data_IF_898850824441
#
_entry.id   IF_898850824441
#
_cell.length_a   1.000
_cell.length_b   1.000
_cell.length_c   1.000
_cell.angle_alpha   90.00
_cell.angle_beta   90.00
_cell.angle_gamma   90.00
#
_symmetry.space_group_name_H-M   'P 1'
#
loop_
_entity.id
_entity.type
_entity.pdbx_description
1 polymer ?
#
# COMPACT_ATOMS: atom_id res chain seq x y z
N UNK A 1 -5.86 -13.07 -24.87
CA UNK A 1 -4.70 -14.52 -24.91
C UNK A 1 -4.57 -15.20 -23.57
N UNK A 2 -5.35 -15.10 -22.51
CA UNK A 2 -4.91 -15.31 -21.11
C UNK A 2 -4.90 -16.72 -20.90
N UNK A 3 -4.34 -17.57 -22.06
CA UNK A 3 -4.01 -19.33 -21.43
C UNK A 3 -2.91 -19.90 -21.69
N UNK A 4 -1.72 -18.93 -21.16
CA UNK A 4 -0.98 -19.27 -21.20
C UNK A 4 0.46 -18.87 -20.39
N UNK A 5 -0.02 -18.47 -19.28
CA UNK A 5 0.66 -18.54 -17.99
C UNK A 5 0.39 -19.68 -17.12
N UNK A 6 -0.72 -20.65 -17.44
CA UNK A 6 -0.69 -22.12 -16.78
C UNK A 6 0.48 -23.03 -17.25
N UNK A 7 0.88 -22.84 -18.45
CA UNK A 7 1.61 -23.76 -19.00
C UNK A 7 2.81 -23.58 -18.37
N UNK A 8 3.59 -24.35 -17.94
CA UNK A 8 5.31 -24.73 -16.93
C UNK A 8 6.21 -23.19 -17.54
N UNK A 9 6.56 -22.24 -17.18
CA UNK A 9 7.09 -21.43 -16.83
C UNK A 9 8.16 -21.83 -16.43
N UNK A 10 9.46 -22.53 -16.66
CA UNK A 10 10.13 -22.87 -16.38
C UNK A 10 11.20 -22.55 -15.73
N UNK A 11 11.29 -20.96 -15.80
CA UNK A 11 12.36 -20.40 -14.77
C UNK A 11 11.58 -19.78 -13.61
N UNK A 12 10.71 -19.63 -13.62
CA UNK A 12 9.58 -19.44 -12.21
C UNK A 12 8.89 -20.30 -11.37
N UNK A 13 7.98 -21.60 -12.33
CA UNK A 13 7.55 -22.10 -11.21
C UNK A 13 8.11 -23.12 -10.55
N UNK A 14 9.49 -23.34 -10.78
CA UNK A 14 10.48 -23.70 -10.07
C UNK A 14 10.38 -23.55 -8.71
N UNK A 15 10.82 -21.89 -8.80
CA UNK A 15 10.89 -21.20 -7.33
C UNK A 15 10.02 -21.43 -6.61
N UNK A 16 8.60 -21.30 -7.18
CA UNK A 16 7.28 -21.39 -6.47
C UNK A 16 7.06 -22.65 -5.75
N UNK A 17 6.93 -23.83 -6.63
CA UNK A 17 7.04 -25.10 -5.70
C UNK A 17 7.92 -24.77 -5.11
N UNK A 18 9.16 -24.55 -4.74
CA UNK A 18 10.01 -24.36 -3.77
C UNK A 18 9.46 -23.55 -2.75
N UNK A 19 9.12 -22.51 -2.85
CA UNK A 19 8.74 -21.65 -1.46
C UNK A 19 7.29 -22.45 -0.65
N UNK A 20 7.09 -23.48 -0.66
CA UNK A 20 6.00 -24.24 -0.35
C UNK A 20 4.61 -23.47 -0.21
N UNK A 21 4.06 -22.68 -0.77
CA UNK A 21 2.93 -22.01 -0.72
C UNK A 21 1.73 -22.09 -1.96
N UNK A 22 0.58 -21.68 -1.58
CA UNK A 22 -0.27 -21.87 -2.86
C UNK A 22 0.01 -20.46 -3.40
N UNK A 23 -0.19 -20.80 -4.54
CA UNK A 23 0.29 -19.85 -5.51
C UNK A 23 -0.94 -19.52 -6.06
N UNK A 24 -1.74 -18.20 -6.52
CA UNK A 24 -2.89 -17.68 -6.99
C UNK A 24 -2.25 -16.52 -7.82
N UNK A 25 -2.77 -16.85 -9.67
CA UNK A 25 -2.57 -15.91 -10.02
C UNK A 25 -3.79 -14.89 -10.98
N UNK A 26 -4.62 -14.06 -10.05
CA UNK A 26 -5.75 -13.79 -10.59
C UNK A 26 -5.51 -12.74 -12.09
N UNK A 27 -5.71 -12.92 -12.98
CA UNK A 27 -6.48 -12.16 -14.16
C UNK A 27 -6.97 -11.03 -13.27
N UNK A 28 -5.95 -9.95 -13.97
CA UNK A 28 -6.86 -7.97 -13.84
C UNK A 28 -8.03 -7.99 -14.28
N UNK A 29 -9.10 -7.46 -13.58
CA UNK A 29 -10.41 -7.28 -14.09
C UNK A 29 -10.07 -6.81 -15.88
N UNK A 30 -11.09 -6.70 -16.86
CA UNK A 30 -10.95 -6.18 -18.13
C UNK A 30 -11.29 -4.82 -18.21
N UNK A 31 -10.87 -3.82 -18.80
CA UNK A 31 -10.95 -2.94 -19.32
C UNK A 31 -10.50 -2.64 -20.21
N UNK A 32 -11.98 -1.73 -21.25
CA UNK A 32 -11.47 -1.39 -22.81
C UNK A 32 -10.36 -0.11 -22.81
N UNK A 33 -10.02 1.07 -21.88
CA UNK A 33 -9.87 2.81 -21.67
C UNK A 33 -8.20 2.52 -20.55
N UNK A 34 -8.16 1.21 -20.20
CA UNK A 34 -7.30 1.18 -18.99
C UNK A 34 -6.22 0.03 -19.36
N UNK A 35 -4.95 0.55 -19.05
CA UNK A 35 -4.37 -0.92 -19.48
C UNK A 35 -3.65 -1.05 -18.34
N UNK A 36 -3.31 -0.25 -17.38
CA UNK A 36 -2.75 -0.29 -16.13
C UNK A 36 -4.03 -1.10 -14.51
N UNK A 37 -4.93 -1.87 -15.36
CA UNK A 37 -5.72 -2.57 -14.48
C UNK A 37 -5.82 -3.30 -13.38
N UNK A 38 -4.68 -3.40 -13.00
CA UNK A 38 -4.68 -3.01 -11.69
C UNK A 38 -4.73 -2.60 -10.19
N UNK A 39 -4.41 -1.60 -10.87
CA UNK A 39 -4.76 -0.21 -9.75
C UNK A 39 -6.35 0.72 -10.23
N UNK A 40 -7.12 0.13 -11.00
CA UNK A 40 -8.05 0.48 -10.73
C UNK A 40 -8.97 0.02 -9.45
N UNK A 41 -10.26 1.43 -8.92
CA UNK A 41 -10.98 0.46 -7.36
C UNK A 41 -11.81 -1.10 -7.78
N UNK A 42 -11.92 -1.07 -8.73
CA UNK A 42 -12.72 -2.58 -9.09
C UNK A 42 -11.52 -3.62 -8.96
N UNK A 43 -10.44 -3.11 -8.38
CA UNK A 43 -9.08 -4.29 -8.96
C UNK A 43 -8.94 -4.48 -7.10
N UNK A 44 -9.61 -3.26 -6.52
CA UNK A 44 -9.50 -3.98 -5.02
C UNK A 44 -10.33 -4.65 -4.57
N UNK A 45 -11.38 -4.81 -4.49
CA UNK A 45 -12.73 -5.45 -4.10
C UNK A 45 -12.73 -6.88 -5.16
N UNK A 46 -12.21 -6.99 -6.04
CA UNK A 46 -11.76 -8.50 -6.90
C UNK A 46 -10.38 -8.97 -6.53
N UNK A 47 -9.53 -8.29 -5.88
CA UNK A 47 -8.46 -8.90 -5.28
C UNK A 47 -8.90 -9.47 -3.50
N UNK A 48 -9.77 -8.83 -3.42
CA UNK A 48 -10.04 -9.18 -1.61
C UNK A 48 -11.03 -10.42 -2.25
N UNK A 49 -11.83 -10.57 -3.19
CA UNK A 49 -12.53 -11.40 -3.16
C UNK A 49 -12.03 -12.72 -3.61
N UNK A 50 -10.89 -12.92 -4.10
CA UNK A 50 -9.94 -13.85 -4.23
C UNK A 50 -9.08 -14.41 -3.19
N UNK A 51 -8.87 -13.66 -2.43
CA UNK A 51 -8.09 -13.83 -0.98
C UNK A 51 -9.22 -14.42 -0.36
N UNK A 52 -10.81 -13.89 -0.13
CA UNK A 52 -11.58 -14.39 0.50
C UNK A 52 -11.93 -15.84 -0.28
N UNK A 53 -12.01 -16.19 -1.42
CA UNK A 53 -12.00 -17.58 -2.20
C UNK A 53 -11.50 -18.42 -1.67
N UNK A 54 -9.42 -18.52 -1.81
CA UNK A 54 -8.20 -19.10 -1.43
C UNK A 54 -8.49 -19.43 0.23
N UNK A 55 -8.83 -18.63 1.23
CA UNK A 55 -9.13 -18.12 2.11
C UNK A 55 -10.31 -19.70 2.92
N UNK A 56 -11.27 -19.49 2.13
CA UNK A 56 -12.72 -20.55 2.03
C UNK A 56 -12.29 -22.28 1.55
N UNK A 57 -11.56 -22.10 0.20
CA UNK A 57 -10.80 -22.99 -0.39
C UNK A 57 -9.53 -24.39 0.33
N UNK A 58 -9.05 -23.46 1.01
CA UNK A 58 -7.51 -23.66 1.27
C UNK A 58 -7.64 -23.28 2.99
N UNK A 59 -6.51 -24.29 2.96
CA UNK A 59 -6.05 -23.60 4.89
C UNK A 59 -4.85 -22.87 4.65
N UNK A 60 -5.07 -21.76 4.50
CA UNK A 60 -3.92 -20.58 4.76
C UNK A 60 -3.52 -20.08 5.75
N UNK A 61 -2.86 -19.33 6.58
CA UNK A 61 -2.75 -18.58 7.32
C UNK A 61 -2.75 -17.11 7.05
N UNK A 62 -3.52 -16.32 7.67
CA UNK A 62 -3.84 -15.42 7.11
C UNK A 62 -2.82 -14.02 7.12
N UNK A 63 -1.60 -14.56 8.22
CA UNK A 63 -0.77 -13.82 8.50
C UNK A 63 0.57 -14.13 7.30
N UNK A 64 0.46 -15.40 6.85
CA UNK A 64 1.39 -15.93 5.55
C UNK A 64 0.93 -15.67 4.32
N UNK A 65 0.21 -14.09 3.66
CA UNK A 65 0.18 -14.22 2.78
C UNK A 65 1.05 -13.06 2.34
N UNK A 66 1.58 -13.34 1.11
CA UNK A 66 2.79 -12.38 0.63
C UNK A 66 1.99 -11.57 -1.43
N UNK A 67 2.38 -10.72 -1.64
CA UNK A 67 1.98 -10.37 -2.77
C UNK A 67 3.44 -9.90 -3.78
N UNK A 68 2.95 -10.82 -4.96
CA UNK A 68 4.14 -10.39 -6.03
C UNK A 68 3.19 -9.65 -7.33
N UNK A 69 4.10 -8.27 -7.83
CA UNK A 69 3.64 -8.15 -9.08
C UNK A 69 5.35 -7.64 -10.10
N UNK A 70 4.60 -8.01 -11.09
CA UNK A 70 5.73 -7.75 -12.41
C UNK A 70 5.17 -6.71 -13.06
N UNK A 71 5.94 -5.87 -13.94
CA UNK A 71 5.01 -5.07 -15.03
C UNK A 71 4.08 -4.15 -14.70
N UNK A 72 2.58 -4.42 -15.40
CA UNK A 72 1.27 -3.80 -15.14
C UNK A 72 1.02 -4.84 -13.49
N UNK A 73 1.37 -5.81 -13.14
CA UNK A 73 1.37 -6.37 -11.82
C UNK A 73 2.36 -5.54 -10.76
N UNK A 74 3.51 -5.31 -11.00
CA UNK A 74 3.71 -4.58 -10.67
C UNK A 74 3.72 -3.31 -10.21
N UNK A 75 3.07 -2.25 -10.85
CA UNK A 75 1.96 -1.20 -10.73
C UNK A 75 1.07 -1.62 -9.84
N UNK A 76 0.08 -2.37 -10.02
CA UNK A 76 -0.72 -3.10 -9.38
C UNK A 76 -0.14 -3.59 -7.70
N UNK A 77 0.85 -3.79 -7.81
CA UNK A 77 1.62 -4.82 -6.39
C UNK A 77 1.83 -3.01 -5.53
N UNK A 78 2.34 -1.53 -6.35
CA UNK A 78 2.28 -0.73 -5.46
C UNK A 78 1.53 -0.15 -5.16
N UNK A 79 0.10 -0.29 -5.91
CA UNK A 79 -1.52 0.26 -5.70
C UNK A 79 -1.70 -0.61 -4.48
N UNK A 80 -1.66 -1.54 -4.36
CA UNK A 80 -2.47 -2.82 -2.93
C UNK A 80 -1.66 -2.76 -1.93
N UNK A 81 -0.42 -2.43 -1.77
CA UNK A 81 0.46 -2.59 -0.92
C UNK A 81 -0.24 -1.15 -0.37
N UNK A 82 -0.82 0.19 -1.24
CA UNK A 82 -1.23 1.29 -0.33
C UNK A 82 -2.97 0.72 0.02
N UNK A 83 -3.43 0.19 -0.55
CA UNK A 83 -4.80 -0.42 -0.22
C UNK A 83 -5.35 -1.41 0.79
N UNK A 84 -4.30 -2.41 0.77
CA UNK A 84 -4.27 -3.25 1.14
C UNK A 84 -2.91 -3.37 2.69
N UNK A 85 -2.32 -2.38 2.86
CA UNK A 85 -1.10 -2.55 3.69
C UNK A 85 -1.18 -3.25 4.66
N UNK A 86 -2.45 -3.62 5.53
CA UNK A 86 -2.27 -4.32 6.61
C UNK A 86 -2.89 -5.97 6.49
N UNK A 87 -3.00 -6.33 4.90
CA UNK A 87 -3.44 -7.88 4.23
C UNK A 87 -2.17 -9.05 3.79
N UNK A 88 -0.88 -8.07 4.06
CA UNK A 88 -0.25 -8.96 3.45
C UNK A 88 1.70 -8.91 4.38
N UNK A 89 2.16 -9.79 4.68
CA UNK A 89 3.30 -9.72 5.21
C UNK A 89 4.29 -9.17 4.63
N UNK A 90 4.67 -9.74 3.40
CA UNK A 90 5.19 -8.24 2.43
C UNK A 90 4.75 -8.47 1.02
N UNK A 91 4.87 -7.24 0.34
CA UNK A 91 4.50 -7.04 -1.06
C UNK A 91 6.19 -6.60 -1.45
N UNK A 92 6.45 -7.63 -2.63
CA UNK A 92 6.98 -7.13 -4.05
C UNK A 92 6.36 -6.13 -5.41
N UNK A 93 6.87 -5.11 -5.39
CA UNK A 93 7.13 -4.41 -6.98
C UNK A 93 8.23 -4.58 -7.46
N UNK A 94 8.13 -5.30 -8.71
CA UNK A 94 9.20 -5.38 -9.54
C UNK A 94 8.87 -4.76 -10.97
N UNK A 95 9.40 -4.11 -11.59
CA UNK A 95 9.35 -3.67 -12.93
C UNK A 95 8.44 -2.77 -13.33
N UNK A 96 8.18 -1.90 -11.96
CA UNK A 96 6.41 -1.37 -12.00
C UNK A 96 6.85 0.27 -12.39
N UNK A 97 5.82 1.08 -11.79
CA UNK A 97 5.44 2.78 -11.25
C UNK A 97 4.71 2.43 -10.68
N UNK A 98 5.09 4.10 -9.91
CA UNK A 98 3.90 4.74 -9.02
C UNK A 98 3.95 6.03 -8.98
N UNK A 99 3.05 7.07 -8.94
CA UNK A 99 3.01 8.27 -9.53
C UNK A 99 2.14 9.05 -8.29
N UNK A 100 1.11 8.34 -7.05
CA UNK A 100 0.57 9.19 -6.44
C UNK A 100 -0.01 8.42 -4.80
N UNK A 101 1.13 8.63 -4.02
CA UNK A 101 1.00 8.08 -2.85
C UNK A 101 1.09 8.34 -1.41
N UNK A 102 0.81 7.92 -0.35
CA UNK A 102 0.88 8.34 0.99
C UNK A 102 1.48 6.68 1.55
N UNK A 103 3.13 6.99 1.41
CA UNK A 103 4.05 6.09 1.97
C UNK A 103 3.90 5.78 3.28
N UNK A 104 3.53 6.32 4.52
CA UNK A 104 3.22 6.03 5.52
C UNK A 104 2.40 5.66 5.86
N UNK A 105 1.14 5.12 5.40
CA UNK A 105 0.67 4.43 4.99
C UNK A 105 0.54 2.54 4.94
N UNK A 106 1.86 2.59 4.65
CA UNK A 106 2.35 0.81 4.27
C UNK A 106 3.32 0.61 5.74
N UNK A 107 2.67 1.76 6.66
CA UNK A 107 3.92 1.33 8.36
C UNK A 107 3.46 0.44 8.50
N UNK A 108 4.39 -0.75 9.05
CA UNK A 108 4.24 -1.75 9.61
C UNK A 108 4.63 -3.45 8.04
N UNK A 109 4.35 -3.15 7.33
CA UNK A 109 4.20 -3.66 6.27
C UNK A 109 5.55 -3.47 5.18
N UNK A 110 6.28 -4.64 4.76
CA UNK A 110 8.08 -4.45 3.82
C UNK A 110 7.64 -4.68 2.79
N UNK A 111 8.03 -3.49 1.93
CA UNK A 111 7.63 -3.51 0.80
C UNK A 111 9.21 -3.87 -0.08
N UNK A 112 9.64 -4.62 -0.66
CA UNK A 112 10.51 -5.16 -2.15
C UNK A 112 10.07 -4.22 -3.12
N UNK A 113 11.19 -3.45 -3.82
CA UNK A 113 11.41 -2.70 -4.93
C UNK A 113 12.28 -3.41 -6.07
N UNK A 114 11.87 -3.79 -6.99
CA UNK A 114 13.24 -4.54 -7.98
C UNK A 114 12.76 -3.87 -9.45
N UNK A 115 14.19 -3.31 -9.82
CA UNK A 115 13.97 -2.59 -10.91
C UNK A 115 15.50 -3.01 -11.67
N UNK A 116 14.92 -3.19 -13.16
CA UNK A 116 16.13 -2.86 -13.77
C UNK A 116 16.77 -1.64 -14.77
N UNK A 117 17.79 -0.96 -14.54
CA UNK A 117 18.38 -0.48 -15.00
C UNK A 117 18.05 0.22 -16.50
N UNK A 118 17.72 -0.32 -17.26
CA UNK A 118 17.67 -1.02 -18.75
C UNK A 118 16.31 -1.57 -18.79
N UNK A 119 15.50 -1.26 -17.92
CA UNK A 119 14.19 -1.35 -17.99
C UNK A 119 13.18 -0.54 -19.44
N UNK A 120 13.85 0.68 -18.69
CA UNK A 120 13.75 1.46 -20.37
C UNK A 120 15.01 1.44 -21.49
N UNK A 121 14.63 1.38 -22.40
CA UNK A 121 15.70 0.72 -23.85
C UNK A 121 15.17 2.14 -25.45
N UNK A 122 16.03 3.11 -25.19
CA UNK A 122 15.86 3.94 -26.41
C UNK A 122 15.32 3.07 -27.86
N UNK A 123 14.39 3.47 -28.22
CA UNK A 123 13.64 2.88 -29.48
C UNK A 123 13.19 1.33 -29.36
N UNK A 124 13.23 1.01 -28.08
CA UNK A 124 12.68 -0.21 -27.93
C UNK A 124 11.51 -0.93 -26.57
N UNK A 125 11.78 0.18 -25.78
CA UNK A 125 11.16 0.10 -24.49
C UNK A 125 10.63 1.69 -23.82
N UNK A 126 9.80 2.15 -23.83
CA UNK A 126 9.76 3.21 -23.59
C UNK A 126 10.66 3.74 -21.84
N UNK A 127 9.92 4.51 -21.10
CA UNK A 127 9.95 5.33 -19.70
C UNK A 127 9.03 5.31 -19.03
N UNK A 128 7.91 4.08 -19.23
CA UNK A 128 7.18 4.05 -18.63
C UNK A 128 7.58 3.14 -16.92
N UNK A 129 8.34 2.26 -17.40
CA UNK A 129 8.74 1.38 -16.10
C UNK A 129 10.32 1.90 -16.24
N UNK A 130 10.17 3.15 -15.83
CA UNK A 130 12.16 4.10 -15.47
C UNK A 130 12.40 3.82 -14.42
N UNK A 131 13.78 3.21 -14.25
CA UNK A 131 14.39 2.96 -12.93
C UNK A 131 14.11 3.66 -11.91
N UNK A 132 14.26 5.08 -12.01
CA UNK A 132 13.95 6.00 -11.25
C UNK A 132 12.89 6.66 -10.48
N UNK A 133 11.54 5.53 -10.99
CA UNK A 133 10.33 5.50 -10.69
C UNK A 133 10.51 4.28 -9.18
N UNK A 134 11.49 3.31 -9.02
CA UNK A 134 12.08 2.89 -7.71
C UNK A 134 13.13 3.88 -7.12
N UNK A 135 14.30 4.25 -7.50
CA UNK A 135 14.81 4.96 -6.78
C UNK A 135 13.92 6.36 -6.05
N UNK A 136 12.81 6.83 -6.38
CA UNK A 136 12.12 7.87 -5.88
C UNK A 136 10.92 7.19 -5.05
N UNK A 137 10.64 5.83 -5.00
CA UNK A 137 10.13 5.19 -4.07
C UNK A 137 11.11 4.58 -2.85
N UNK A 138 11.94 4.11 -3.18
CA UNK A 138 12.93 4.16 -2.25
C UNK A 138 13.31 5.24 -1.17
N UNK A 139 13.56 6.49 -2.14
CA UNK A 139 13.75 7.01 -1.05
C UNK A 139 12.38 7.88 -0.21
N UNK A 140 11.59 7.80 -0.13
CA UNK A 140 10.29 7.90 0.35
C UNK A 140 9.79 7.29 1.29
N UNK A 141 10.35 6.00 1.01
CA UNK A 141 9.72 4.99 2.09
C UNK A 141 10.96 5.06 3.48
N UNK A 142 12.17 5.06 2.98
CA UNK A 142 13.34 5.63 3.73
C UNK A 142 13.02 6.79 4.79
N UNK A 143 12.36 8.20 3.61
CA UNK A 143 11.98 9.23 4.55
C UNK A 143 11.19 9.09 5.70
N UNK A 144 9.82 7.91 5.24
CA UNK A 144 8.55 8.13 5.72
C UNK A 144 9.00 7.19 6.97
N UNK A 145 10.25 6.47 7.05
CA UNK A 145 10.80 5.25 8.39
C UNK A 145 10.10 4.00 7.85
N UNK A 146 9.38 3.71 6.57
CA UNK A 146 8.50 2.45 6.38
C UNK A 146 9.69 0.97 5.17
N UNK A 147 9.63 -0.08 6.26
CA UNK A 147 10.40 -0.91 6.32
C UNK A 147 10.76 -1.11 3.88
N UNK A 148 11.49 -0.95 3.41
CA UNK A 148 11.63 -1.28 2.31
C UNK A 148 13.31 -1.68 2.03
N UNK A 149 13.20 -3.05 1.04
CA UNK A 149 14.18 -3.56 0.15
C UNK A 149 14.28 -3.37 -1.15
N UNK A 150 15.02 -2.74 -1.74
CA UNK A 150 15.25 -2.00 -2.61
C UNK A 150 16.55 -3.19 -3.73
N UNK A 151 16.50 -3.84 -4.56
CA UNK A 151 17.18 -4.31 -5.49
C UNK A 151 17.46 -3.49 -6.81
N UNK A 152 18.07 -3.13 -7.54
CA UNK A 152 18.62 -2.77 -8.60
C UNK A 152 19.59 -3.72 -9.65
N UNK A 153 19.51 -3.80 -10.98
CA UNK A 153 20.05 -5.19 -11.86
C UNK A 153 20.16 -4.27 -12.78
N UNK A 154 21.43 -4.65 -13.82
CA UNK A 154 21.91 -4.16 -14.95
C UNK A 154 20.81 -4.96 -16.08
N UNK A 155 20.07 -5.44 -15.55
CA UNK A 155 18.68 -6.49 -16.60
C UNK A 155 17.80 -4.99 -17.01
N UNK A 156 16.71 -5.98 -18.45
CA UNK A 156 15.98 -5.41 -18.90
C UNK A 156 14.65 -5.58 -17.82
N UNK A 157 13.30 -4.96 -18.79
CA UNK A 157 12.25 -5.37 -18.40
C UNK A 157 11.92 -6.72 -18.24
N UNK A 158 12.61 -7.58 -18.51
CA UNK A 158 11.93 -9.34 -18.43
C UNK A 158 12.06 -10.09 -17.26
N UNK A 159 11.28 -10.35 -16.45
CA UNK A 159 11.45 -11.11 -15.51
C UNK A 159 12.10 -12.21 -15.20
N UNK A 160 13.15 -12.45 -16.31
CA UNK A 160 14.06 -13.74 -16.13
C UNK A 160 15.31 -12.61 -15.74
N UNK A 161 15.10 -11.69 -15.89
CA UNK A 161 16.43 -10.82 -15.55
C UNK A 161 16.44 -10.26 -13.92
N UNK A 162 15.05 -10.35 -13.12
CA UNK A 162 14.77 -10.43 -11.61
C UNK A 162 14.87 -11.69 -11.23
N UNK A 163 14.99 -13.12 -12.05
CA UNK A 163 14.91 -14.41 -10.89
C UNK A 163 15.65 -14.64 -9.82
N UNK A 164 16.84 -13.90 -9.42
CA UNK A 164 17.61 -13.88 -7.99
C UNK A 164 17.01 -12.86 -7.49
N UNK A 165 16.29 -11.83 -7.38
CA UNK A 165 15.22 -11.30 -6.37
C UNK A 165 14.12 -11.85 -6.31
N UNK A 166 13.48 -12.22 -7.31
CA UNK A 166 12.60 -13.65 -6.87
C UNK A 166 12.76 -14.48 -6.32
N UNK A 167 13.39 -15.42 -5.97
CA UNK A 167 14.40 -16.52 -5.13
C UNK A 167 14.94 -15.46 -3.97
N UNK A 168 15.40 -14.26 -3.66
CA UNK A 168 15.71 -13.70 -2.46
C UNK A 168 14.78 -13.33 -1.68
N UNK A 169 13.20 -12.54 -2.33
CA UNK A 169 12.24 -12.10 -1.98
C UNK A 169 11.72 -13.63 -0.96
N UNK A 170 11.68 -14.59 -2.49
CA UNK A 170 10.68 -15.93 -1.44
C UNK A 170 11.60 -16.73 -0.43
N UNK A 171 12.77 -16.57 -0.07
CA UNK A 171 13.37 -17.14 1.07
C UNK A 171 13.28 -16.70 2.03
N UNK A 172 13.43 -14.97 1.80
CA UNK A 172 12.97 -14.27 3.24
C UNK A 172 11.87 -13.93 3.70
N UNK A 173 10.76 -14.45 3.17
CA UNK A 173 9.33 -14.53 2.99
C UNK A 173 9.16 -15.80 3.65
N UNK A 174 9.60 -16.70 3.74
CA UNK A 174 9.67 -17.76 4.49
C UNK A 174 9.52 -17.53 6.04
N UNK A 175 10.24 -16.90 6.68
CA UNK A 175 10.22 -16.66 8.21
C UNK A 175 9.37 -15.45 8.46
N UNK A 176 8.68 -14.80 7.51
CA UNK A 176 7.78 -13.36 8.01
C UNK A 176 6.85 -13.80 8.45
N UNK A 177 6.39 -13.08 8.77
CA UNK A 177 4.84 -13.18 9.18
C UNK A 177 3.96 -12.00 9.56
N UNK A 178 2.98 -11.29 9.18
CA UNK A 178 2.35 -9.93 9.12
C UNK A 178 1.96 -9.86 10.75
N UNK A 179 2.21 -9.16 11.63
CA UNK A 179 1.64 -8.88 12.72
C UNK A 179 0.23 -8.09 12.51
N UNK A 180 -0.54 -8.49 13.14
CA UNK A 180 -1.64 -7.85 13.06
C UNK A 180 -2.12 -6.98 14.07
N UNK A 181 -0.86 -7.32 15.29
CA UNK A 181 -0.77 -6.05 16.62
C UNK A 181 0.53 -5.02 16.39
N UNK A 182 0.77 -4.81 14.83
CA UNK A 182 1.57 -3.96 14.53
C UNK A 182 1.70 -2.51 15.91
N UNK A 183 2.85 -2.23 16.49
CA UNK A 183 2.75 -1.63 17.60
C UNK A 183 2.45 0.15 16.79
N UNK A 184 2.34 0.40 15.54
CA UNK A 184 2.50 1.55 15.28
C UNK A 184 2.05 1.65 14.13
N UNK A 185 0.66 2.12 13.62
CA UNK A 185 -0.34 1.80 12.77
C UNK A 185 -0.56 3.56 11.68
N UNK A 186 -0.48 3.95 10.76
CA UNK A 186 -0.93 5.04 9.98
C UNK A 186 -1.94 4.45 8.92
N UNK A 187 -3.31 4.87 9.72
CA UNK A 187 -4.74 4.70 8.78
C UNK A 187 -4.46 6.19 7.69
N UNK A 188 -4.48 6.04 6.56
CA UNK A 188 -4.85 7.49 5.83
C UNK A 188 -5.99 7.00 4.81
N UNK A 189 -7.05 7.76 4.84
CA UNK A 189 -7.85 7.74 3.94
C UNK A 189 -7.89 9.41 2.73
N UNK A 190 -8.23 9.34 1.17
CA UNK A 190 -8.32 8.17 0.71
C UNK A 190 -6.40 7.55 0.53
N UNK A 191 -6.54 6.59 0.28
CA UNK A 191 -5.14 5.93 -0.44
C UNK A 191 -5.22 5.18 -1.61
N UNK A 192 -4.00 5.10 -2.06
CA UNK A 192 -3.88 4.24 -3.17
C UNK A 192 -3.30 5.10 -4.29
N UNK A 193 -2.83 4.33 -5.65
CA UNK A 193 -2.37 5.28 -6.43
C UNK A 193 -3.54 5.45 -7.74
N UNK A 194 -3.86 6.35 -8.21
CA UNK A 194 -4.52 6.75 -9.39
C UNK A 194 -3.76 6.35 -10.52
N UNK A 195 -4.36 5.30 -11.10
CA UNK A 195 -3.37 5.07 -12.60
C UNK A 195 -2.82 6.19 -13.53
N UNK A 196 -2.23 6.23 -14.22
CA UNK A 196 -2.68 6.99 -15.51
C UNK A 196 -3.54 6.12 -16.35
N UNK A 197 -4.30 6.71 -16.97
CA UNK A 197 -5.56 6.12 -17.55
C UNK A 197 -4.54 5.38 -18.67
N UNK A 198 -3.75 6.75 -19.46
CA UNK A 198 -2.59 6.13 -20.83
C UNK A 198 -1.40 7.19 -20.36
N UNK A 199 -0.49 6.25 -20.17
CA UNK A 199 1.04 7.00 -20.46
C UNK A 199 0.95 7.72 -21.67
N UNK A 200 0.88 6.61 -22.53
CA UNK A 200 0.70 7.35 -23.89
C UNK A 200 0.14 8.48 -24.87
N UNK A 201 -1.00 8.88 -23.38
CA UNK A 201 -1.62 10.12 -24.03
C UNK A 201 -1.26 11.50 -23.03
N UNK A 202 -1.06 10.63 -21.37
CA UNK A 202 -1.03 11.75 -20.36
C UNK A 202 0.61 12.14 -20.11
N UNK A 203 1.06 13.21 -19.82
CA UNK A 203 2.17 13.96 -19.70
C UNK A 203 2.30 13.64 -17.64
N UNK A 204 0.99 13.35 -16.96
CA UNK A 204 1.56 13.81 -15.72
C UNK A 204 0.61 12.87 -15.07
N UNK A 205 0.57 12.03 -13.86
CA UNK A 205 -0.33 11.32 -13.22
C UNK A 205 -1.93 11.95 -13.46
N UNK A 206 -2.96 11.60 -13.94
CA UNK A 206 -4.50 11.82 -14.03
C UNK A 206 -4.86 12.70 -12.61
N UNK A 207 -4.26 12.69 -11.44
CA UNK A 207 -4.48 13.15 -10.24
C UNK A 207 -3.71 14.60 -10.52
N UNK A 208 -2.53 15.46 -11.17
CA UNK A 208 -1.81 16.22 -11.02
C UNK A 208 -2.50 17.35 -12.52
N UNK A 209 -3.62 16.72 -13.20
CA UNK A 209 -4.64 17.81 -13.57
C UNK A 209 -5.76 18.34 -12.99
N UNK A 210 -5.91 19.54 -12.39
CA UNK A 210 -6.83 20.00 -11.37
C UNK A 210 -8.20 20.57 -11.68
N UNK A 211 -8.45 19.48 -13.10
CA UNK A 211 -9.90 19.71 -13.65
C UNK A 211 -10.15 18.10 -14.39
N UNK A 212 -9.41 16.95 -14.13
CA UNK A 212 -10.27 16.03 -14.68
C UNK A 212 -11.32 15.64 -14.14
N UNK A 213 -12.42 15.43 -14.40
CA UNK A 213 -13.90 15.46 -14.40
C UNK A 213 -14.15 13.42 -14.37
N UNK A 214 -12.68 13.17 -14.98
CA UNK A 214 -13.39 11.67 -15.45
C UNK A 214 -12.96 11.05 -14.39
N UNK A 215 -11.92 11.04 -12.96
CA UNK A 215 -11.39 10.12 -11.91
C UNK A 215 -11.61 10.88 -10.95
N UNK A 216 -12.51 11.56 -10.12
CA UNK A 216 -12.08 12.48 -8.84
C UNK A 216 -12.37 12.31 -7.79
N UNK A 217 -11.97 11.08 -7.54
CA UNK A 217 -11.71 10.50 -5.96
C UNK A 217 -11.07 8.85 -5.93
N UNK A 218 -9.59 9.21 -5.30
CA UNK A 218 -9.29 7.96 -5.04
C UNK A 218 -9.84 7.24 -3.60
N UNK A 219 -10.21 6.21 -4.21
CA UNK A 219 -11.81 5.74 -3.34
C UNK A 219 -11.16 5.70 -1.51
N UNK A 220 -11.87 6.03 -0.75
CA UNK A 220 -12.12 5.83 0.50
C UNK A 220 -11.45 4.35 1.19
N UNK A 221 -10.29 4.82 1.86
CA UNK A 221 -9.97 3.09 2.96
C UNK A 221 -9.55 3.35 4.04
N UNK A 222 -10.47 3.73 5.25
CA UNK A 222 -10.81 4.08 6.25
C UNK A 222 -9.68 3.02 7.16
N UNK A 223 -9.63 2.38 6.80
CA UNK A 223 -9.42 1.12 8.13
C UNK A 223 -8.05 0.86 7.93
N UNK A 224 -7.10 0.63 8.68
CA UNK A 224 -5.64 -0.28 8.43
C UNK A 224 -5.32 -0.71 10.06
N UNK A 225 -5.09 -1.64 9.59
CA UNK A 225 -4.98 -3.17 11.02
C UNK A 225 -6.08 -2.54 12.18
N UNK A 226 -5.59 -1.84 13.40
CA UNK A 226 -6.57 -2.32 14.55
C UNK A 226 -6.85 -0.46 14.36
N UNK A 227 -7.02 0.43 13.74
CA UNK A 227 -7.50 1.88 13.46
C UNK A 227 -8.20 1.78 12.21
N UNK A 228 -9.70 2.60 12.21
CA UNK A 228 -10.56 3.11 11.77
C UNK A 228 -10.82 4.45 11.33
N UNK A 229 -10.83 5.12 10.51
CA UNK A 229 -11.14 6.77 10.60
C UNK A 229 -13.10 6.49 10.11
N UNK A 230 -13.55 7.34 11.22
CA UNK A 230 -14.93 7.36 11.12
C UNK A 230 -15.59 8.39 10.32
N UNK A 231 -14.59 9.15 9.77
CA UNK A 231 -14.72 10.49 8.75
C UNK A 231 -13.68 11.46 8.77
N UNK A 232 -13.64 12.30 7.95
CA UNK A 232 -12.76 13.05 7.30
C UNK A 232 -13.17 14.44 7.47
N UNK A 233 -12.31 15.36 7.59
CA UNK A 233 -12.80 17.38 7.76
C UNK A 233 -12.33 17.60 6.51
N UNK A 234 -12.05 18.82 6.84
CA UNK A 234 -12.42 19.91 5.24
C UNK A 234 -10.92 20.28 5.03
N UNK A 235 -10.02 19.54 5.45
CA UNK A 235 -8.66 20.62 5.44
C UNK A 235 -8.24 18.70 4.17
N UNK A 236 -7.01 18.96 4.11
CA UNK A 236 -5.94 18.12 2.90
C UNK A 236 -4.91 17.38 3.79
N UNK A 237 -4.56 16.51 3.40
CA UNK A 237 -3.05 15.94 3.73
C UNK A 237 -2.13 15.71 2.10
N UNK A 238 -0.65 15.54 2.78
CA UNK A 238 0.02 15.79 1.39
C UNK A 238 0.25 14.05 1.24
N UNK A 239 0.04 14.14 -0.77
CA UNK A 239 0.92 13.06 -1.63
C UNK A 239 2.34 13.16 -2.13
N UNK A 240 2.99 12.12 -2.22
CA UNK A 240 3.99 12.46 -2.56
C UNK A 240 3.65 12.08 -4.34
N UNK A 241 4.08 12.90 -5.58
CA UNK A 241 3.62 12.94 -6.62
C UNK A 241 4.49 12.75 -7.70
N UNK A 242 4.79 11.73 -8.91
CA UNK A 242 6.22 11.71 -9.86
C UNK A 242 5.49 12.24 -11.24
N UNK A 243 5.85 13.12 -11.48
CA UNK A 243 5.54 13.98 -12.63
C UNK A 243 6.50 13.59 -13.41
N UNK A 244 6.19 13.36 -15.59
CA UNK A 244 7.48 12.99 -16.45
C UNK A 244 7.56 14.16 -16.93
N UNK A 245 8.86 14.48 -17.14
CA UNK A 245 8.89 15.47 -18.58
C UNK A 245 8.48 15.16 -19.82
N UNK A 246 8.74 15.97 -20.96
CA UNK A 246 7.95 15.98 -22.00
C UNK A 246 9.57 15.03 -23.23
N UNK A 247 9.01 13.65 -23.53
CA UNK A 247 10.14 12.81 -24.48
C UNK A 247 9.14 12.45 -25.18
N UNK A 248 9.61 12.58 -26.72
CA UNK A 248 9.32 12.36 -27.64
C UNK A 248 10.11 10.89 -27.87
N UNK A 249 9.81 9.58 -27.49
CA UNK A 249 10.41 8.00 -27.65
C UNK A 249 11.56 8.00 -28.82
N UNK A 250 11.08 8.47 -30.19
CA UNK A 250 11.86 8.36 -31.34
C UNK A 250 12.86 9.52 -31.35
N UNK A 251 13.00 10.22 -30.18
CA UNK A 251 14.08 11.62 -30.35
C UNK A 251 15.17 11.08 -29.40
N UNK A 252 16.35 11.15 -29.64
CA UNK A 252 17.18 10.56 -29.02
C UNK A 252 17.60 11.50 -27.62
N UNK A 253 17.83 12.91 -28.66
CA UNK A 253 17.69 14.24 -27.56
C UNK A 253 16.95 14.27 -26.33
N UNK A 254 15.45 14.00 -26.51
CA UNK A 254 14.63 14.05 -25.73
C UNK A 254 14.66 12.36 -24.91
N UNK A 255 15.11 11.68 -25.00
CA UNK A 255 15.33 10.54 -24.49
C UNK A 255 16.62 10.54 -23.15
N UNK A 256 17.21 11.51 -24.17
CA UNK A 256 18.65 11.50 -23.16
C UNK A 256 18.28 12.65 -22.09
N UNK A 257 17.51 13.11 -22.12
CA UNK A 257 16.81 14.73 -21.44
C UNK A 257 15.77 14.21 -20.63
N UNK A 258 14.87 13.18 -20.44
CA UNK A 258 13.98 12.43 -19.86
C UNK A 258 14.45 12.79 -18.12
N UNK A 259 13.62 12.77 -17.64
CA UNK A 259 13.86 12.84 -16.13
C UNK A 259 12.02 12.60 -15.06
N UNK A 260 12.49 12.27 -14.12
CA UNK A 260 11.11 12.28 -13.46
C UNK A 260 11.34 12.98 -12.30
N UNK A 261 10.62 13.88 -12.00
CA UNK A 261 10.36 14.71 -11.05
C UNK A 261 9.70 14.22 -9.72
N UNK A 262 9.95 14.30 -8.68
CA UNK A 262 8.88 14.34 -7.38
C UNK A 262 8.35 15.40 -6.79
N UNK A 263 6.95 15.86 -7.18
CA UNK A 263 6.25 16.61 -6.85
C UNK A 263 5.37 16.40 -5.12
N UNK A 264 4.48 17.49 -4.36
CA UNK A 264 3.78 17.14 -3.52
C UNK A 264 2.42 17.73 -4.02
N UNK A 265 1.43 17.17 -3.40
CA UNK A 265 0.36 17.63 -3.84
C UNK A 265 -0.57 17.75 -2.35
N UNK A 266 -1.18 18.19 -2.38
CA UNK A 266 -2.73 18.48 -1.30
C UNK A 266 -3.86 17.97 -1.34
N UNK A 267 -4.60 16.66 -1.03
CA UNK A 267 -5.98 16.79 -1.64
C UNK A 267 -6.71 16.09 -0.41
N UNK A 268 -7.88 16.62 -0.56
CA UNK A 268 -9.01 16.01 0.53
C UNK A 268 -8.79 14.86 1.18
N UNK A 269 -8.75 15.09 2.85
CA UNK A 269 -8.42 13.21 3.78
C UNK A 269 -7.89 13.28 4.70
N UNK A 270 -8.06 12.16 5.54
CA UNK A 270 -7.05 12.57 7.10
C UNK A 270 -6.38 11.23 7.21
N UNK A 271 -5.51 11.67 8.88
CA UNK A 271 -5.19 10.57 9.35
C UNK A 271 -5.22 10.46 10.14
N UNK A 272 -4.74 9.12 10.72
CA UNK A 272 -4.97 8.82 12.18
C UNK A 272 -3.68 7.96 12.33
N UNK A 273 -2.39 8.43 13.08
CA UNK A 273 -1.24 7.62 13.54
C UNK A 273 -1.33 7.45 14.91
N UNK A 274 -1.74 5.93 15.07
CA UNK A 274 -1.72 5.60 16.11
C UNK A 274 -0.60 4.69 16.92
N UNK A 275 0.07 4.56 17.88
CA UNK A 275 1.21 4.01 18.59
C UNK A 275 0.43 3.08 20.04
N UNK A 276 0.89 1.82 20.66
CA UNK A 276 0.86 1.14 21.55
C UNK A 276 2.06 1.88 22.06
N UNK A 277 2.28 2.43 23.06
CA UNK A 277 3.58 2.29 23.84
C UNK A 277 4.13 1.38 25.03
N UNK A 278 4.90 1.87 25.81
CA UNK A 278 5.82 0.35 26.22
C UNK A 278 5.11 0.21 27.60
N UNK A 279 4.40 1.39 28.11
CA UNK A 279 3.25 1.24 29.28
C UNK A 279 1.96 1.03 28.65
N UNK A 280 1.70 0.17 27.48
CA UNK A 280 0.59 -0.04 26.87
C UNK A 280 -0.84 0.72 26.64
N UNK A 281 -0.38 2.22 26.74
CA UNK A 281 -1.21 3.48 26.60
C UNK A 281 -1.03 3.47 25.07
N UNK A 282 -2.55 4.17 24.42
CA UNK A 282 -2.31 4.09 23.06
C UNK A 282 -2.34 5.62 22.99
N UNK A 283 -1.42 6.29 21.81
CA UNK A 283 -1.47 7.22 21.70
C UNK A 283 -1.65 7.54 20.16
N UNK A 284 -2.14 8.07 20.13
CA UNK A 284 -3.04 8.79 18.71
C UNK A 284 -2.85 10.28 18.12
N UNK A 285 -2.47 10.38 17.21
CA UNK A 285 -2.25 11.49 16.45
C UNK A 285 -3.41 11.87 15.37
N UNK A 286 -4.38 12.14 15.48
CA UNK A 286 -5.42 12.81 14.60
C UNK A 286 -5.01 13.85 13.41
N UNK A 287 -5.15 13.72 12.11
CA UNK A 287 -5.35 14.88 10.96
C UNK A 287 -6.28 15.24 10.58
N UNK A 288 -7.09 16.13 10.68
CA UNK A 288 -8.36 16.06 9.55
C UNK A 288 -8.92 15.18 9.44
N UNK A 289 -9.54 14.45 10.99
CA UNK A 289 -10.46 13.56 11.09
C UNK A 289 -11.77 14.47 12.32
N UNK A 290 -13.05 13.32 11.55
CA UNK A 290 -14.15 13.66 12.86
C UNK A 290 -14.27 12.47 13.96
N UNK A 291 -13.77 11.26 13.49
CA UNK A 291 -13.70 10.34 14.53
C UNK A 291 -12.79 9.42 14.32
N UNK A 292 -12.49 8.51 14.94
CA UNK A 292 -11.48 6.97 14.91
C UNK A 292 -11.87 5.90 16.03
N UNK A 293 -11.89 4.65 15.29
CA UNK A 293 -12.06 3.73 16.50
C UNK A 293 -10.28 2.68 16.12
N UNK A 294 -10.83 2.64 17.75
CA UNK A 294 -9.40 1.67 17.84
C UNK A 294 -9.92 0.60 17.92
N UNK A 295 -9.46 -0.65 17.51
CA UNK A 295 -10.16 -2.05 17.38
C UNK A 295 -9.13 -3.14 18.25
N UNK A 296 -9.48 -3.56 19.39
CA UNK A 296 -8.84 -3.92 20.09
C UNK A 296 -8.37 -5.00 21.00
N UNK A 297 -7.21 -6.17 21.23
CA UNK A 297 -7.14 -7.13 21.41
C UNK A 297 -6.28 -7.69 22.66
N UNK A 298 -6.70 -8.70 23.45
CA UNK A 298 -5.72 -8.76 24.88
C UNK A 298 -4.26 -9.07 24.76
N UNK A 299 -4.38 -9.23 23.75
CA UNK A 299 -2.62 -9.33 23.05
C UNK A 299 -1.60 -8.20 23.03
N UNK A 300 -2.25 -6.68 22.46
CA UNK A 300 -1.94 -5.96 22.78
C UNK A 300 -2.06 -4.81 23.66
N UNK A 301 -3.25 -5.08 24.36
CA UNK A 301 -3.25 -3.96 26.14
C UNK A 301 -4.16 -4.59 26.67
N UNK A 302 -3.72 -4.06 28.17
CA UNK A 302 -4.48 -4.95 29.20
C UNK A 302 -6.30 -4.20 28.96
N UNK A 303 -7.11 -4.93 29.24
CA UNK A 303 -8.47 -4.82 28.77
C UNK A 303 -9.07 -4.30 30.62
N UNK A 304 -8.46 -4.72 31.77
CA UNK A 304 -9.27 -3.88 33.04
C UNK A 304 -8.38 -2.55 33.00
N UNK A 305 -7.60 -2.07 32.07
CA UNK A 305 -7.57 -0.35 32.46
C UNK A 305 -6.55 -0.06 30.78
N UNK A 306 -7.78 0.01 30.29
CA UNK A 306 -7.19 0.33 28.80
C UNK A 306 -6.98 2.09 28.79
N UNK A 307 -6.01 2.55 28.31
CA UNK A 307 -5.75 4.18 28.44
C UNK A 307 -5.39 4.56 26.53
N UNK A 308 -5.91 5.30 26.47
CA UNK A 308 -6.22 6.08 25.23
C UNK A 308 -5.99 7.69 24.93
N UNK A 309 -4.83 8.21 24.78
CA UNK A 309 -4.39 9.24 24.88
C UNK A 309 -4.44 9.92 23.17
N UNK A 310 -5.08 11.26 23.27
CA UNK A 310 -5.15 11.99 21.83
C UNK A 310 -4.26 13.21 21.80
N UNK A 311 -2.94 13.37 21.09
CA UNK A 311 -2.57 14.29 21.07
C UNK A 311 -2.04 15.03 22.86
N UNK A 312 -1.78 13.56 23.34
CA UNK A 312 -0.37 13.20 24.81
C UNK A 312 -1.94 13.85 25.68
N UNK A 313 -3.70 14.16 25.62
CA UNK A 313 -4.62 14.03 26.66
C UNK A 313 -5.20 12.93 27.07
N UNK A 314 -5.69 12.68 27.79
CA UNK A 314 -6.19 11.09 27.90
C UNK A 314 -7.87 11.48 27.77
N UNK A 315 -8.06 10.31 26.73
CA UNK A 315 -9.77 10.76 26.14
C UNK A 315 -10.36 9.44 26.26
N UNK A 316 -9.78 8.22 26.80
CA UNK A 316 -10.36 7.25 27.58
C UNK A 316 -9.54 6.72 28.30
N UNK A 317 -10.39 6.32 29.50
CA UNK A 317 -9.41 5.28 30.61
C UNK A 317 -10.73 4.26 31.12
N UNK A 318 -10.75 3.52 31.30
CA UNK A 318 -11.08 2.04 31.73
C UNK A 318 -10.57 0.88 31.35
N UNK A 319 -11.81 -0.01 31.70
CA UNK A 319 -11.94 -1.59 31.37
C UNK A 319 -12.52 -1.60 30.01
N UNK A 320 -12.24 -2.22 29.06
CA UNK A 320 -13.04 -2.77 27.89
C UNK A 320 -13.86 -4.55 28.09
N UNK A 321 -14.64 -4.83 27.62
CA UNK A 321 -14.95 -6.35 27.30
C UNK A 321 -15.77 -6.59 26.16
N UNK A 322 -14.77 -8.13 25.80
CA UNK A 322 -15.00 -8.60 24.69
C UNK A 322 -16.47 -8.85 24.41
N UNK A 323 -16.56 -8.76 22.82
CA UNK A 323 -18.35 -8.38 22.61
C UNK A 323 -18.16 -9.99 20.82
N UNK A 324 -19.20 -10.55 20.91
CA UNK A 324 -19.13 -11.15 19.28
C UNK A 324 -19.45 -10.11 18.18
N UNK A 325 -20.36 -9.17 18.89
CA UNK A 325 -20.79 -8.18 18.11
C UNK A 325 -19.65 -7.17 17.56
N UNK A 326 -18.59 -6.92 18.29
CA UNK A 326 -18.02 -6.41 18.09
C UNK A 326 -16.72 -6.99 16.83
N UNK A 327 -16.52 -8.16 17.71
CA UNK A 327 -15.68 -9.10 16.82
C UNK A 327 -16.17 -9.37 14.99
N UNK A 328 -17.49 -9.34 14.83
CA UNK A 328 -18.17 -9.60 13.67
C UNK A 328 -17.98 -8.42 13.19
N UNK A 329 -17.89 -7.41 13.97
CA UNK A 329 -17.83 -5.80 12.78
C UNK A 329 -16.62 -6.02 12.39
N UNK A 330 -15.69 -6.51 13.26
CA UNK A 330 -13.96 -6.30 13.08
C UNK A 330 -13.39 -7.12 11.93
N UNK A 331 -14.04 -8.25 11.64
CA UNK A 331 -14.24 -9.48 10.32
C UNK A 331 -14.77 -8.55 9.14
N UNK A 332 -15.62 -7.73 9.17
CA UNK A 332 -16.53 -7.23 7.99
C UNK A 332 -15.78 -6.08 7.90
N UNK A 333 -15.05 -5.36 8.36
CA UNK A 333 -13.99 -4.48 7.85
C UNK A 333 -13.21 -5.05 6.79
N UNK A 334 -12.51 -6.07 6.80
CA UNK A 334 -11.20 -6.46 6.19
C UNK A 334 -11.98 -7.83 5.76
N UNK A 335 -12.60 -8.90 6.24
CA UNK A 335 -12.94 -10.25 5.71
C UNK A 335 -11.82 -11.07 5.74
N UNK A 336 -11.04 -11.06 7.61
CA UNK A 336 -9.73 -11.60 7.55
C UNK A 336 -9.69 -12.08 8.86
N UNK A 337 -9.38 -13.31 8.32
CA UNK A 337 -9.15 -14.06 9.84
C UNK A 337 -8.23 -13.94 11.20
N UNK A 338 -7.07 -13.31 10.57
CA UNK A 338 -5.69 -12.50 11.26
C UNK A 338 -6.17 -11.31 11.95
N UNK A 339 -7.01 -10.77 11.89
CA UNK A 339 -7.52 -9.44 11.64
C UNK A 339 -8.61 -9.18 12.79
N UNK A 340 -8.19 -9.85 13.59
CA UNK A 340 -9.86 -10.20 14.87
C UNK A 340 -9.52 -9.57 16.26
N UNK A 341 -10.70 -8.49 16.16
CA UNK A 341 -10.81 -7.46 17.66
C UNK A 341 -11.77 -7.75 18.57
N UNK A 342 -11.82 -8.17 19.62
CA UNK A 342 -12.99 -8.27 20.09
C UNK A 342 -13.49 -7.10 20.75
N UNK A 343 -12.55 -6.28 20.97
CA UNK A 343 -13.42 -5.10 21.47
C UNK A 343 -12.85 -3.53 20.79
N UNK A 344 -13.58 -2.49 21.18
CA UNK A 344 -13.44 -1.17 20.25
C UNK A 344 -13.08 -0.21 21.31
N UNK A 345 -12.72 1.01 20.80
CA UNK A 345 -12.97 2.13 21.61
C UNK A 345 -13.03 3.48 20.30
N UNK A 346 -14.33 4.08 20.42
CA UNK A 346 -14.43 5.16 19.41
C UNK A 346 -14.01 6.56 20.10
N UNK A 347 -13.91 7.16 19.34
CA UNK A 347 -13.12 8.88 19.79
C UNK A 347 -13.70 9.72 18.54
N UNK A 348 -14.48 10.19 18.93
CA UNK A 348 -15.23 11.81 18.25
C UNK A 348 -14.33 12.96 18.59
N UNK A 349 -14.44 13.64 17.60
CA UNK A 349 -13.15 15.12 17.19
C UNK A 349 -14.22 16.12 17.96
N UNK A 350 -13.71 16.59 19.54
CA UNK A 350 -14.44 17.18 20.69
C UNK A 350 -13.80 18.92 19.95
N UNK A 351 -13.39 19.03 18.99
CA UNK A 351 -12.61 20.34 18.49
C UNK A 351 -11.47 20.92 18.32
N UNK A 352 -11.00 19.93 19.54
CA UNK A 352 -9.15 19.93 20.26
C UNK A 352 -8.43 19.49 19.58
N UNK A 353 -9.02 18.99 18.33
CA UNK A 353 -8.03 17.81 17.34
C UNK A 353 -6.68 18.75 16.61
N UNK A 354 -7.05 20.08 16.55
CA UNK A 354 -6.57 21.24 15.63
C UNK A 354 -5.28 20.71 15.34
N UNK A 355 -4.56 20.78 14.08
CA UNK A 355 -3.58 20.89 13.34
C UNK A 355 -3.41 21.04 11.72
N UNK A 356 -3.39 21.88 11.62
CA UNK A 356 -2.30 22.72 10.14
C UNK A 356 -1.48 22.04 9.59
N UNK A 357 -1.95 20.65 8.85
CA UNK A 357 -0.97 20.15 7.83
C UNK A 357 0.31 19.85 8.45
N UNK A 358 0.74 18.76 8.67
CA UNK A 358 2.25 18.08 9.14
C UNK A 358 2.68 17.31 9.03
N UNK A 359 2.40 16.80 7.73
CA UNK A 359 3.17 15.46 6.66
C UNK A 359 4.82 16.08 6.48
N UNK A 360 5.27 17.31 6.59
CA UNK A 360 6.41 17.70 7.23
C UNK A 360 7.00 17.15 8.56
N UNK A 361 7.48 15.49 8.21
CA UNK A 361 8.35 15.11 9.47
C UNK A 361 9.76 15.18 8.48
N UNK A 362 10.42 16.18 9.22
CA UNK A 362 11.89 16.22 9.43
C UNK A 362 12.26 15.40 9.99
N UNK A 363 13.20 14.18 9.49
CA UNK A 363 13.10 12.71 10.47
C UNK A 363 14.04 13.36 11.89
N UNK A 364 13.69 13.03 12.73
CA UNK A 364 14.31 12.94 14.55
C UNK A 364 14.97 11.84 14.22
N UNK A 365 16.14 12.76 14.40
CA UNK A 365 17.61 11.77 14.38
C UNK A 365 17.86 11.37 15.90
#
# INVERSE_FOLDING_TARGET
HGRHFYDHNAAVNPLFEACGRIVCYPSAPPNERCWSRWQLPEADQYLADVIEEIEHFCHVNPNDMILGGHSMGGMGAYHMAHRFADRFASVLASAGHWDFACWRALMGTTLWINQGINDAILFRRRHGTDVEFARLARQRLEQAGVPVVYREHSGSHHLCDALWVLREWLGWCRDQRRDPFFPHVVAVTPRGLTPWSDWRRHKAPLAAYENSTDFHSIPESPHARWVTIEGVGRETILFDMVTMSDCRDEVEDDWSNFRLTLKRKHIPGGIAEARVREDKAIEVMPRNVTGFTLWLHPGMVDFQDVRVLVRGQERFRGPLRPSLATLLDSYLRRRDWGLLYPAKVTVADDGTWESKDQLNVTPRY
#
